data_IF_460001488547
#
_entry.id   IF_460001488547
#
_cell.length_a   1.000
_cell.length_b   1.000
_cell.length_c   1.000
_cell.angle_alpha   90.00
_cell.angle_beta   90.00
_cell.angle_gamma   90.00
#
_symmetry.space_group_name_H-M   'P 1'
#
loop_
_entity.id
_entity.type
_entity.pdbx_description
1 polymer ?
#
# COMPACT_ATOMS: atom_id res chain seq x y z
N UNK A 1 43.93 -0.36 -7.13
CA UNK A 1 42.39 0.38 -8.05
C UNK A 1 42.38 1.73 -7.02
N UNK A 2 42.67 2.84 -7.03
CA UNK A 2 42.46 4.01 -6.71
C UNK A 2 41.28 4.31 -6.56
N UNK A 3 40.50 4.39 -5.77
CA UNK A 3 39.12 4.72 -5.68
C UNK A 3 38.87 6.35 -5.31
N UNK A 4 37.57 6.93 -6.22
CA UNK A 4 37.49 8.23 -6.58
C UNK A 4 38.06 9.06 -5.11
N UNK A 5 38.78 10.22 -4.81
CA UNK A 5 39.24 10.83 -3.88
C UNK A 5 38.01 11.43 -3.11
N UNK A 6 38.10 12.03 -2.00
CA UNK A 6 36.96 12.70 -1.74
C UNK A 6 36.81 13.84 -2.35
N UNK A 7 38.15 14.36 -2.52
CA UNK A 7 38.27 15.94 -3.67
C UNK A 7 37.72 15.88 -4.83
N UNK A 8 37.93 14.40 -5.42
CA UNK A 8 37.43 14.71 -6.97
C UNK A 8 35.74 14.30 -6.75
N UNK A 9 35.13 13.65 -6.08
CA UNK A 9 34.02 13.50 -5.58
C UNK A 9 32.93 14.66 -5.17
N UNK A 10 33.88 15.71 -4.69
CA UNK A 10 33.59 17.11 -4.28
C UNK A 10 33.56 17.73 -5.37
N UNK A 11 34.66 17.94 -6.62
CA UNK A 11 34.77 18.89 -7.55
C UNK A 11 33.46 18.19 -8.61
N UNK A 12 33.64 16.86 -8.81
CA UNK A 12 32.53 16.82 -9.58
C UNK A 12 30.70 16.98 -9.40
N UNK A 13 30.68 17.06 -8.45
CA UNK A 13 29.81 17.75 -7.44
C UNK A 13 29.62 19.11 -7.79
N UNK A 14 30.34 20.11 -7.46
CA UNK A 14 30.26 21.22 -8.01
C UNK A 14 30.08 21.73 -9.01
N UNK A 15 31.02 20.69 -10.06
CA UNK A 15 31.16 20.94 -11.48
C UNK A 15 29.89 20.30 -12.02
N UNK A 16 28.66 20.19 -11.73
CA UNK A 16 27.73 19.64 -11.86
C UNK A 16 26.25 20.86 -11.32
N UNK A 17 27.08 21.71 -10.60
CA UNK A 17 26.19 23.10 -9.91
C UNK A 17 25.69 23.88 -10.92
N UNK A 18 24.95 24.82 -11.14
CA UNK A 18 24.70 26.02 -11.89
C UNK A 18 23.95 27.14 -10.87
N UNK A 19 24.67 27.86 -10.63
CA UNK A 19 24.23 29.17 -10.08
C UNK A 19 22.14 29.73 -10.24
N UNK A 20 21.98 29.21 -11.31
CA UNK A 20 20.45 29.41 -12.02
C UNK A 20 19.65 27.98 -11.94
N UNK A 21 20.01 27.09 -11.43
CA UNK A 21 19.62 25.74 -11.13
C UNK A 21 17.78 25.93 -10.52
N UNK A 22 16.82 25.19 -10.99
CA UNK A 22 15.34 25.07 -9.68
C UNK A 22 15.91 23.74 -9.37
N UNK A 23 16.77 23.06 -9.38
CA UNK A 23 16.74 21.84 -8.48
C UNK A 23 18.12 21.96 -7.26
N UNK A 24 17.55 21.23 -6.38
CA UNK A 24 18.45 20.60 -5.25
C UNK A 24 18.22 19.85 -4.45
N UNK A 25 19.34 19.65 -3.60
CA UNK A 25 19.32 17.88 -2.77
C UNK A 25 18.82 18.47 -1.32
N UNK A 26 18.12 17.80 -0.85
CA UNK A 26 17.76 17.50 0.46
C UNK A 26 17.89 16.44 1.23
N UNK A 27 18.01 16.05 2.69
CA UNK A 27 17.38 14.84 3.32
C UNK A 27 16.04 14.63 3.45
N UNK A 28 15.66 13.55 2.97
CA UNK A 28 13.80 12.92 2.55
C UNK A 28 13.39 13.12 4.22
N UNK A 29 14.10 12.82 5.14
CA UNK A 29 13.85 12.71 6.70
C UNK A 29 13.72 13.54 7.23
N UNK A 30 15.04 14.82 7.27
CA UNK A 30 15.30 16.04 7.90
C UNK A 30 15.06 17.35 7.57
N UNK A 31 14.84 17.28 6.18
CA UNK A 31 14.97 18.31 4.92
C UNK A 31 15.86 19.17 5.17
N UNK A 32 17.07 18.93 5.37
CA UNK A 32 18.28 19.68 5.94
C UNK A 32 18.90 19.62 4.05
N UNK A 33 19.77 20.17 3.84
CA UNK A 33 20.52 20.15 2.63
C UNK A 33 21.70 19.71 3.33
N UNK A 34 22.42 18.53 2.85
CA UNK A 34 23.91 17.97 3.63
C UNK A 34 24.98 18.39 3.08
N UNK A 35 25.85 18.40 3.45
CA UNK A 35 27.45 18.56 3.03
C UNK A 35 27.75 17.24 2.07
N UNK A 36 27.98 17.43 0.64
CA UNK A 36 28.77 18.57 0.24
C UNK A 36 27.66 19.23 -0.71
N UNK A 37 26.46 19.15 -0.74
CA UNK A 37 25.40 19.91 -1.63
C UNK A 37 24.53 20.72 -1.07
N UNK A 38 25.31 21.20 0.14
CA UNK A 38 24.41 22.56 0.81
C UNK A 38 24.76 23.58 -0.32
N UNK A 39 23.75 24.13 -0.42
CA UNK A 39 23.95 25.83 -1.20
C UNK A 39 23.91 25.71 -2.37
N UNK A 40 23.94 24.35 -3.25
CA UNK A 40 24.05 24.12 -4.62
C UNK A 40 23.11 23.83 -5.59
N UNK A 41 22.92 24.34 -6.69
CA UNK A 41 21.64 24.03 -7.12
C UNK A 41 22.31 23.35 -8.87
N UNK A 42 20.84 22.65 -9.05
CA UNK A 42 21.08 21.89 -10.36
C UNK A 42 20.27 22.86 -11.32
N UNK A 43 20.52 22.68 -12.64
CA UNK A 43 19.21 23.34 -13.64
C UNK A 43 18.31 22.29 -14.19
N UNK A 44 18.56 21.02 -14.52
CA UNK A 44 17.78 19.61 -14.49
C UNK A 44 18.04 18.66 -13.69
N UNK A 45 16.73 17.91 -13.64
CA UNK A 45 16.59 16.74 -12.76
C UNK A 45 17.37 15.81 -12.85
N UNK A 46 18.09 15.57 -14.15
CA UNK A 46 19.02 14.34 -14.38
C UNK A 46 20.15 14.73 -13.59
N UNK A 47 20.80 15.97 -13.76
CA UNK A 47 21.59 16.53 -13.48
C UNK A 47 21.77 16.51 -11.94
N UNK A 48 20.78 17.13 -11.03
CA UNK A 48 20.45 16.84 -9.88
C UNK A 48 20.64 15.29 -9.65
N UNK A 49 20.14 14.59 -10.66
CA UNK A 49 20.31 12.96 -9.89
C UNK A 49 21.55 12.54 -10.06
N UNK A 50 22.24 12.87 -10.91
CA UNK A 50 24.51 12.61 -11.28
C UNK A 50 24.59 13.28 -9.54
N UNK A 51 24.23 14.27 -9.47
CA UNK A 51 24.78 14.62 -8.05
C UNK A 51 24.65 14.37 -6.96
N UNK A 52 23.17 13.24 -6.73
CA UNK A 52 22.84 12.98 -5.72
C UNK A 52 23.17 11.90 -5.43
N UNK A 53 23.95 10.92 -6.74
CA UNK A 53 24.43 9.75 -6.54
C UNK A 53 26.51 10.07 -6.04
N UNK A 54 26.93 10.81 -6.70
CA UNK A 54 28.24 11.15 -6.54
C UNK A 54 27.94 12.17 -4.74
N UNK A 55 27.34 12.78 -4.28
CA UNK A 55 27.15 12.97 -3.04
C UNK A 55 27.36 11.68 -2.32
N UNK A 56 26.26 10.80 -2.36
CA UNK A 56 26.01 9.33 -1.87
C UNK A 56 27.39 8.46 -1.80
N UNK A 57 28.06 8.40 -2.91
CA UNK A 57 29.50 8.29 -2.81
C UNK A 57 30.37 9.04 -1.75
N UNK A 58 30.30 10.33 -2.00
CA UNK A 58 31.15 10.70 -0.94
C UNK A 58 31.14 10.60 0.30
N UNK A 59 29.72 10.87 1.00
CA UNK A 59 29.42 10.60 2.27
C UNK A 59 29.85 8.95 2.78
N UNK A 60 29.47 7.87 1.73
CA UNK A 60 29.86 6.53 1.51
C UNK A 60 31.38 6.64 1.87
N UNK A 61 31.84 7.24 1.10
CA UNK A 61 33.59 7.29 1.66
C UNK A 61 34.47 7.93 2.38
N UNK A 62 33.69 9.50 3.24
CA UNK A 62 33.66 9.75 4.23
C UNK A 62 33.36 8.38 5.45
N UNK A 63 32.54 7.91 5.25
CA UNK A 63 31.89 6.95 6.74
C UNK A 63 33.76 6.07 6.82
N UNK A 64 34.24 5.77 5.95
CA UNK A 64 35.77 5.22 6.46
C UNK A 64 36.40 5.79 6.90
N UNK A 65 36.35 6.80 6.97
CA UNK A 65 36.86 7.93 8.19
C UNK A 65 36.16 8.30 9.57
N UNK A 66 35.01 9.04 9.19
CA UNK A 66 34.04 9.05 10.64
C UNK A 66 32.69 7.90 10.76
N UNK A 67 33.12 6.56 11.76
CA UNK A 67 31.96 6.00 10.99
C UNK A 67 30.49 6.27 11.75
N UNK A 68 30.76 7.49 12.46
CA UNK A 68 29.56 7.95 13.13
C UNK A 68 28.25 9.00 12.33
N UNK A 69 29.60 9.10 11.34
CA UNK A 69 27.79 9.78 10.49
C UNK A 69 27.12 9.37 10.13
N UNK A 70 25.54 10.22 10.27
CA UNK A 70 24.55 9.65 9.42
C UNK A 70 24.68 9.38 8.44
N UNK A 71 23.91 8.43 8.48
CA UNK A 71 22.69 7.79 6.84
C UNK A 71 21.79 9.00 6.36
N UNK A 72 22.09 9.42 5.26
CA UNK A 72 20.63 10.72 4.72
C UNK A 72 20.94 10.13 3.10
N UNK A 73 19.14 9.95 3.27
CA UNK A 73 19.03 9.71 2.17
C UNK A 73 18.24 11.02 1.54
N UNK A 74 19.40 11.39 -0.09
CA UNK A 74 19.84 12.09 -0.69
C UNK A 74 18.52 11.91 -1.37
N UNK A 75 17.41 13.17 -1.68
CA UNK A 75 16.25 13.10 -2.68
C UNK A 75 16.52 14.73 -3.32
N UNK A 76 15.86 14.84 -4.73
CA UNK A 76 15.89 16.16 -5.89
C UNK A 76 15.13 16.69 -5.53
N UNK A 77 14.59 18.02 -5.10
CA UNK A 77 13.71 18.86 -5.13
C UNK A 77 14.03 19.97 -6.17
N UNK A 78 12.44 20.76 -6.98
CA UNK A 78 12.02 21.76 -7.50
C UNK A 78 11.89 22.56 -6.96
N UNK A 79 12.59 23.62 -7.19
CA UNK A 79 12.04 25.35 -6.95
C UNK A 79 10.28 25.14 -7.14
N UNK A 80 8.95 25.35 -6.63
CA UNK A 80 7.70 25.71 -7.42
C UNK A 80 7.62 26.85 -8.01
N UNK A 81 7.91 27.48 -8.85
CA UNK A 81 7.46 28.52 -9.67
C UNK A 81 5.94 28.76 -8.93
N UNK A 82 5.71 29.90 -8.36
CA UNK A 82 4.58 30.49 -7.67
C UNK A 82 3.89 30.56 -9.26
N UNK A 83 2.71 29.75 -9.52
CA UNK A 83 1.94 30.18 -10.38
C UNK A 83 1.23 31.70 -9.94
N UNK A 84 1.99 32.36 -11.16
CA UNK A 84 1.24 33.77 -11.52
C UNK A 84 -0.66 33.79 -11.63
N UNK A 85 -0.98 33.71 -10.60
CA UNK A 85 -2.22 33.90 -10.56
C UNK A 85 -2.49 35.10 -10.82
N UNK A 86 -2.96 35.97 -12.04
CA UNK A 86 -3.22 36.78 -12.28
C UNK A 86 -4.62 37.61 -11.46
N UNK A 87 -4.18 38.48 -10.70
CA UNK A 87 -5.13 39.96 -10.36
C UNK A 87 -6.26 39.32 -9.11
N UNK A 88 -5.68 39.83 -7.66
CA UNK A 88 -6.87 40.27 -6.93
C UNK A 88 -6.16 40.71 -5.68
N UNK A 89 -6.01 41.58 -5.63
CA UNK A 89 -5.53 42.52 -4.42
C UNK A 89 -5.64 42.00 -2.69
N UNK A 90 -4.84 42.49 -1.93
CA UNK A 90 -4.68 43.01 -0.21
C UNK A 90 -5.26 41.85 0.29
N UNK A 91 -4.92 40.81 1.27
CA UNK A 91 -5.27 40.94 3.01
C UNK A 91 -4.40 40.69 3.73
N UNK A 92 -4.13 40.94 4.90
CA UNK A 92 -3.35 40.86 5.59
C UNK A 92 -2.50 38.82 6.02
N UNK A 93 -1.81 38.83 7.01
CA UNK A 93 -1.44 37.60 6.68
C UNK A 93 -2.36 36.48 8.31
N UNK A 94 -2.71 35.23 8.31
CA UNK A 94 -2.81 34.40 9.42
C UNK A 94 -2.17 33.59 9.72
N UNK A 95 -1.67 33.29 10.85
CA UNK A 95 -1.20 32.48 12.08
C UNK A 95 -0.76 30.70 11.10
N UNK A 96 0.25 30.48 12.20
CA UNK A 96 1.15 29.06 11.78
C UNK A 96 -0.09 27.58 12.43
N UNK A 97 -0.41 27.44 11.28
CA UNK A 97 -1.09 25.83 11.54
C UNK A 97 -1.85 25.75 9.90
N UNK A 98 -1.70 25.32 8.86
CA UNK A 98 -2.17 23.82 8.17
C UNK A 98 -1.01 23.47 7.41
N UNK A 99 -0.04 22.70 7.73
CA UNK A 99 0.66 21.87 6.22
C UNK A 99 -0.34 21.13 5.78
N UNK A 100 -1.17 21.50 4.80
CA UNK A 100 -1.67 20.48 3.76
C UNK A 100 -0.48 19.70 3.15
N UNK A 101 -0.15 18.43 3.43
CA UNK A 101 -0.10 17.64 2.39
C UNK A 101 -0.20 17.47 1.04
N UNK A 102 0.75 18.05 0.23
CA UNK A 102 -0.23 17.83 -0.98
C UNK A 102 0.80 16.43 -1.18
N UNK A 103 -0.15 16.02 -1.85
CA UNK A 103 -0.03 14.36 -2.32
C UNK A 103 1.52 13.87 -3.19
N UNK A 104 1.81 12.93 -2.91
CA UNK A 104 3.13 13.09 -3.90
C UNK A 104 3.41 12.86 -5.15
N UNK A 105 4.26 13.50 -5.80
CA UNK A 105 3.82 13.75 -7.31
C UNK A 105 5.15 12.30 -7.98
N UNK A 106 4.78 11.10 -7.85
CA UNK A 106 5.32 9.88 -8.74
C UNK A 106 4.90 10.53 -10.35
N UNK A 107 5.86 10.81 -10.98
CA UNK A 107 5.89 10.99 -12.28
C UNK A 107 6.42 10.15 -13.16
N UNK A 108 5.31 8.94 -13.59
CA UNK A 108 5.44 8.11 -14.91
C UNK A 108 3.70 8.21 -14.98
N UNK A 109 3.12 8.58 -16.03
CA UNK A 109 1.78 8.40 -16.59
C UNK A 109 1.28 6.46 -16.25
N UNK A 110 1.82 6.06 -14.65
CA UNK A 110 0.71 5.04 -14.96
C UNK A 110 -0.78 5.32 -14.80
N UNK A 111 -1.74 4.37 -15.43
CA UNK A 111 -3.17 4.72 -14.85
C UNK A 111 -3.29 4.70 -13.31
N UNK A 112 -4.14 5.55 -13.18
CA UNK A 112 -4.96 5.93 -11.80
C UNK A 112 -4.56 5.24 -10.81
N UNK A 113 -5.51 3.91 -11.47
CA UNK A 113 -4.95 2.60 -10.75
C UNK A 113 -4.17 1.98 -10.49
N UNK A 114 -3.01 2.03 -10.95
CA UNK A 114 -1.77 1.43 -10.07
C UNK A 114 -1.55 2.01 -8.90
N UNK A 115 -1.42 3.17 -8.73
CA UNK A 115 -1.12 4.19 -7.67
C UNK A 115 -2.41 3.81 -6.60
N UNK A 116 -3.20 3.70 -7.13
CA UNK A 116 -4.56 3.64 -5.99
C UNK A 116 -4.41 1.90 -5.42
N UNK A 117 -4.27 0.56 -6.77
CA UNK A 117 -4.16 -0.04 -5.73
C UNK A 117 -2.60 -0.42 -4.36
N UNK A 118 -1.95 0.16 -5.07
CA UNK A 118 -0.44 -0.15 -4.11
C UNK A 118 -0.78 1.07 -2.40
N UNK A 119 -1.43 2.18 -2.97
CA UNK A 119 -2.11 2.94 -1.57
C UNK A 119 -2.94 2.34 -1.01
N UNK A 120 -4.00 1.37 -1.57
CA UNK A 120 -4.98 0.07 -0.75
C UNK A 120 -4.40 -0.92 -0.41
N UNK A 121 -3.56 -1.73 -1.07
CA UNK A 121 -2.41 -2.65 -0.06
C UNK A 121 -1.78 -2.33 0.63
N UNK A 122 -1.35 -1.40 0.44
CA UNK A 122 -0.44 -0.96 2.04
C UNK A 122 -1.45 -0.12 3.23
N UNK A 123 -2.28 0.28 2.72
CA UNK A 123 -3.17 0.72 4.20
C UNK A 123 -3.74 -1.00 4.68
N UNK A 124 -4.03 -1.53 3.85
CA UNK A 124 -4.74 -3.01 4.55
C UNK A 124 -3.67 -3.62 5.24
N UNK A 125 -2.18 -3.55 4.65
CA UNK A 125 -1.36 -4.37 5.28
C UNK A 125 -0.96 -3.72 6.86
N UNK A 126 -1.03 -2.21 6.81
CA UNK A 126 -0.86 -1.74 7.93
C UNK A 126 -1.63 -1.86 8.73
N UNK A 127 -2.95 -1.76 8.82
CA UNK A 127 -4.17 -1.80 9.46
C UNK A 127 -3.92 -3.37 9.62
N UNK A 128 -4.03 -4.97 9.52
CA UNK A 128 -3.80 -5.38 9.73
C UNK A 128 -2.56 -5.82 10.67
N UNK A 129 -1.38 -5.22 10.44
CA UNK A 129 -0.13 -5.53 11.32
C UNK A 129 0.25 -4.38 12.28
N UNK A 130 -0.48 -3.40 12.45
CA UNK A 130 -0.43 -2.83 13.38
C UNK A 130 -1.81 -3.63 14.87
N UNK A 131 -2.59 -4.01 14.23
CA UNK A 131 -3.67 -4.87 14.66
C UNK A 131 -2.99 -6.24 15.44
N UNK A 132 -2.31 -6.99 14.50
CA UNK A 132 -1.24 -7.82 15.07
C UNK A 132 -0.29 -7.88 16.04
N UNK A 133 0.25 -6.15 16.10
CA UNK A 133 1.11 -5.99 17.13
C UNK A 133 0.56 -5.38 18.09
N UNK A 134 -0.39 -4.65 18.24
CA UNK A 134 -1.37 -4.56 19.39
C UNK A 134 -2.10 -5.71 20.27
N UNK A 135 -2.15 -6.64 19.27
CA UNK A 135 -2.68 -7.87 19.99
C UNK A 135 -1.85 -8.98 20.43
N UNK A 136 -0.89 -8.75 19.88
CA UNK A 136 0.77 -9.75 20.79
C UNK A 136 0.62 -10.38 19.73
N UNK A 137 0.28 -10.75 18.71
CA UNK A 137 0.17 -11.71 17.72
C UNK A 137 1.84 -12.08 17.01
N UNK A 138 2.88 -11.81 17.76
CA UNK A 138 4.40 -11.38 17.57
C UNK A 138 4.79 -12.52 16.35
N UNK A 139 4.25 -14.15 16.67
CA UNK A 139 4.81 -15.24 15.63
C UNK A 139 4.02 -14.91 14.11
N UNK A 140 2.58 -14.52 13.84
CA UNK A 140 2.40 -13.77 12.69
C UNK A 140 3.05 -12.77 12.48
N UNK A 141 3.51 -11.71 13.23
CA UNK A 141 4.06 -10.50 12.56
C UNK A 141 5.47 -10.73 12.17
N UNK A 142 5.90 -11.92 12.92
CA UNK A 142 7.89 -12.33 12.50
C UNK A 142 7.26 -13.50 11.08
N UNK A 143 6.47 -13.99 10.52
CA UNK A 143 6.32 -15.12 9.70
C UNK A 143 6.05 -14.16 8.70
N UNK A 144 5.18 -13.27 8.57
CA UNK A 144 5.11 -12.93 7.46
C UNK A 144 6.01 -11.64 7.31
N UNK A 145 6.35 -10.79 7.96
CA UNK A 145 7.58 -10.48 7.49
C UNK A 145 9.21 -10.87 7.21
N UNK A 146 9.22 -12.66 7.07
CA UNK A 146 10.30 -13.23 6.54
C UNK A 146 9.87 -13.72 5.51
N UNK A 147 8.87 -14.28 5.03
CA UNK A 147 8.06 -14.47 3.84
C UNK A 147 8.33 -13.11 3.27
N UNK A 148 7.51 -12.14 3.51
CA UNK A 148 7.38 -10.75 2.92
C UNK A 148 8.85 -10.55 2.17
N UNK A 149 9.70 -10.80 3.01
CA UNK A 149 11.82 -10.47 2.73
C UNK A 149 12.01 -11.29 1.68
N UNK A 150 11.76 -12.58 1.66
CA UNK A 150 12.11 -13.27 0.67
C UNK A 150 11.53 -13.53 -0.53
N UNK A 151 10.12 -12.88 -0.66
CA UNK A 151 9.35 -12.41 -2.37
C UNK A 151 9.90 -11.23 -2.47
N UNK A 152 10.90 -10.21 -1.75
CA UNK A 152 11.54 -8.95 -2.05
C UNK A 152 12.61 -9.16 -2.25
N UNK A 153 13.70 -10.58 -2.22
CA UNK A 153 14.25 -10.79 -2.45
C UNK A 153 14.41 -11.18 -4.73
N UNK A 154 12.95 -11.77 -4.52
CA UNK A 154 12.95 -12.14 -5.91
C UNK A 154 11.92 -11.79 -6.56
N UNK A 155 10.85 -10.91 -6.67
CA UNK A 155 10.00 -10.16 -7.29
C UNK A 155 10.50 -8.26 -6.99
N UNK A 156 10.55 -8.27 -8.57
CA UNK A 156 11.24 -7.23 -8.91
C UNK A 156 10.46 -5.87 -9.26
N UNK A 157 8.75 -6.23 -9.13
CA UNK A 157 8.20 -5.18 -9.36
C UNK A 157 7.41 -4.98 -8.05
N UNK A 158 7.84 -3.55 -7.95
CA UNK A 158 7.08 -3.18 -6.77
C UNK A 158 5.55 -3.09 -6.35
N UNK A 159 4.93 -3.31 -7.71
CA UNK A 159 2.91 -3.45 -7.15
C UNK A 159 3.02 -5.05 -7.40
N UNK A 160 3.36 -5.78 -7.90
CA UNK A 160 3.87 -7.21 -7.94
C UNK A 160 3.87 -7.81 -5.85
N UNK A 161 4.93 -6.88 -5.44
CA UNK A 161 5.39 -7.00 -4.11
C UNK A 161 4.09 -6.52 -3.10
N UNK A 162 3.50 -5.53 -3.35
CA UNK A 162 2.57 -5.10 -2.34
C UNK A 162 1.27 -6.26 -2.73
N UNK A 163 0.79 -7.18 -3.21
CA UNK A 163 0.38 -8.15 -3.85
C UNK A 163 1.03 -9.58 -2.69
N UNK A 164 1.94 -9.57 -2.86
CA UNK A 164 2.75 -10.69 -2.40
C UNK A 164 2.57 -10.42 -0.68
N UNK A 165 2.99 -9.32 -0.34
CA UNK A 165 2.56 -8.82 1.06
C UNK A 165 0.68 -9.38 1.80
N UNK A 166 0.24 -8.95 0.69
CA UNK A 166 -1.22 -9.34 1.45
C UNK A 166 -1.48 -10.70 0.78
N UNK A 167 -0.49 -11.88 0.43
CA UNK A 167 -1.18 -13.13 0.41
C UNK A 167 -0.43 -13.66 1.57
N UNK A 168 1.01 -13.48 1.29
CA UNK A 168 1.38 -13.45 2.94
C UNK A 168 0.76 -12.86 4.12
N UNK A 169 0.29 -12.11 4.70
CA UNK A 169 -0.39 -12.01 5.37
C UNK A 169 -1.90 -12.80 5.67
N UNK A 170 -2.47 -13.54 4.37
CA UNK A 170 -3.77 -14.23 4.11
C UNK A 170 -3.24 -15.52 4.69
N UNK A 171 -2.03 -15.63 3.99
CA UNK A 171 -1.26 -17.07 4.50
C UNK A 171 -1.23 -17.54 5.88
N UNK A 172 -0.14 -16.51 6.58
CA UNK A 172 0.23 -16.47 7.82
C UNK A 172 -1.01 -16.47 8.91
N UNK A 173 -2.04 -15.97 8.61
CA UNK A 173 -3.40 -15.96 9.53
C UNK A 173 -4.06 -16.84 9.51
N UNK A 174 -4.41 -17.27 8.41
CA UNK A 174 -4.95 -19.04 8.23
C UNK A 174 -3.80 -20.03 9.12
N UNK A 175 -2.83 -20.06 8.54
CA UNK A 175 -1.85 -20.66 9.58
C UNK A 175 -1.69 -21.42 10.74
N UNK A 176 -1.75 -19.54 11.47
CA UNK A 176 -1.54 -19.49 13.00
C UNK A 176 -2.49 -19.13 14.00
N UNK A 177 -3.80 -18.55 13.51
CA UNK A 177 -5.05 -18.10 14.19
C UNK A 177 -5.86 -19.27 13.90
N UNK A 178 -6.90 -19.59 15.20
CA UNK A 178 -7.77 -19.75 14.69
C UNK A 178 -9.16 -18.71 14.08
N UNK A 179 -9.89 -19.37 13.64
CA UNK A 179 -11.06 -18.41 13.24
C UNK A 179 -11.79 -17.65 13.88
N UNK A 180 -11.92 -17.73 15.13
CA UNK A 180 -12.67 -16.57 16.10
C UNK A 180 -11.33 -15.15 16.08
N UNK A 181 -9.70 -15.85 16.21
CA UNK A 181 -9.19 -15.01 16.21
C UNK A 181 -8.85 -14.25 14.85
N UNK A 182 -8.65 -14.87 13.79
CA UNK A 182 -8.66 -13.84 12.84
C UNK A 182 -9.91 -12.73 12.27
N UNK A 183 -11.11 -13.36 12.51
CA UNK A 183 -12.33 -12.37 12.76
C UNK A 183 -12.40 -11.26 13.30
N UNK A 184 -12.07 -11.44 14.48
CA UNK A 184 -11.36 -10.17 15.48
C UNK A 184 -10.05 -9.28 15.04
N UNK A 185 -8.95 -9.96 14.48
CA UNK A 185 -8.08 -9.24 14.11
C UNK A 185 -8.35 -8.41 12.69
N UNK A 186 -9.16 -9.24 12.07
CA UNK A 186 -10.07 -8.63 10.64
C UNK A 186 -10.73 -7.49 10.99
N UNK A 187 -12.08 -7.43 11.95
CA UNK A 187 -13.04 -6.73 12.17
C UNK A 187 -11.96 -5.17 13.11
N UNK A 188 -10.82 -5.43 13.82
CA UNK A 188 -10.37 -4.64 14.36
C UNK A 188 -9.17 -3.67 13.37
N UNK A 189 -8.62 -4.48 12.72
CA UNK A 189 -7.81 -3.90 10.71
C UNK A 189 -8.79 -2.90 10.33
N UNK A 190 -10.17 -3.71 10.67
CA UNK A 190 -11.59 -2.68 9.62
C UNK A 190 -11.59 -1.49 10.02
N UNK A 191 -11.51 -1.64 11.59
CA UNK A 191 -12.24 -0.14 12.19
C UNK A 191 -10.76 0.76 12.24
N UNK A 192 -10.21 0.37 11.59
CA UNK A 192 -9.05 1.59 11.82
C UNK A 192 -8.52 2.14 10.41
N UNK A 193 -9.33 1.47 9.48
CA UNK A 193 -9.65 2.60 7.98
C UNK A 193 -10.86 2.94 7.77
N UNK A 194 -10.46 4.27 7.18
CA UNK A 194 -11.58 5.42 7.05
C UNK A 194 -13.07 4.53 6.17
N UNK A 195 -13.84 4.56 7.05
CA UNK A 195 -15.45 4.26 7.02
C UNK A 195 -15.55 4.95 5.23
N UNK A 196 -16.39 3.67 4.58
CA UNK A 196 -16.68 4.26 3.47
C UNK A 196 -17.70 4.51 3.24
N UNK A 197 -18.46 5.50 2.01
CA UNK A 197 -19.89 5.65 2.51
C UNK A 197 -20.95 4.65 2.28
N UNK A 198 -21.87 4.99 2.99
CA UNK A 198 -22.87 4.09 2.61
C UNK A 198 -23.70 3.82 1.72
N UNK A 199 -24.09 2.79 0.98
CA UNK A 199 -24.69 2.09 0.01
C UNK A 199 -25.62 1.25 -0.14
N UNK A 200 -26.57 1.10 -0.77
CA UNK A 200 -27.84 0.43 -0.40
C UNK A 200 -27.34 -1.46 -0.52
N UNK A 201 -26.30 -1.59 -1.26
CA UNK A 201 -25.82 -2.92 -1.84
C UNK A 201 -24.11 -2.82 -1.49
N UNK A 202 -24.13 -2.92 0.26
CA UNK A 202 -22.71 -3.39 -0.13
C UNK A 202 -21.70 -4.29 -0.10
N UNK A 203 -22.14 -5.78 -1.00
CA UNK A 203 -21.39 -6.13 -1.59
C UNK A 203 -21.40 -5.70 -3.00
N UNK A 204 -22.08 -5.22 -3.54
CA UNK A 204 -21.95 -4.88 -5.01
C UNK A 204 -20.88 -3.71 -4.70
N UNK A 205 -20.77 -2.83 -4.01
CA UNK A 205 -20.35 -1.82 -4.06
C UNK A 205 -18.73 -2.07 -2.92
N UNK A 206 -18.46 -2.98 -2.45
CA UNK A 206 -17.08 -3.85 -2.48
C UNK A 206 -16.65 -4.30 -3.67
N UNK A 207 -17.49 -4.85 -4.69
CA UNK A 207 -16.35 -5.51 -5.69
C UNK A 207 -16.55 -4.38 -6.42
N UNK A 208 -17.47 -3.49 -6.62
CA UNK A 208 -17.45 -2.52 -7.38
C UNK A 208 -15.77 -1.47 -7.08
N UNK A 209 -15.70 -1.50 -5.84
CA UNK A 209 -14.69 -1.08 -5.29
C UNK A 209 -13.60 -1.34 -6.16
N UNK A 210 -13.43 -2.53 -5.66
CA UNK A 210 -12.22 -3.40 -5.49
C UNK A 210 -11.28 -3.59 -7.17
N UNK A 211 -12.72 -3.54 -8.09
CA UNK A 211 -12.83 -3.33 -9.66
C UNK A 211 -11.98 -2.05 -9.98
N UNK A 212 -12.27 -1.05 -9.12
CA UNK A 212 -11.88 0.03 -9.77
C UNK A 212 -10.34 0.62 -9.14
N UNK A 213 -9.99 -0.36 -8.25
CA UNK A 213 -8.68 -0.32 -7.68
C UNK A 213 -7.97 -1.33 -8.55
N UNK A 214 -8.54 -2.04 -9.53
CA UNK A 214 -7.88 -3.22 -10.35
C UNK A 214 -7.40 -3.96 -9.58
N UNK A 215 -7.73 -4.70 -8.61
CA UNK A 215 -7.55 -5.83 -7.50
C UNK A 215 -8.59 -7.10 -8.60
N UNK A 216 -9.42 -6.59 -9.36
CA UNK A 216 -9.93 -7.52 -10.24
C UNK A 216 -10.41 -7.13 -11.40
N UNK A 217 -10.50 -7.69 -12.61
CA UNK A 217 -10.97 -7.16 -13.74
C UNK A 217 -12.42 -6.61 -14.45
N UNK A 218 -13.12 -8.12 -13.70
CA UNK A 218 -14.50 -7.90 -13.65
C UNK A 218 -15.29 -9.06 -12.59
N UNK A 219 -16.70 -7.85 -12.47
CA UNK A 219 -17.69 -9.50 -11.36
C UNK A 219 -19.07 -8.92 -12.13
N UNK A 220 -19.59 -10.57 -12.01
CA UNK A 220 -20.92 -9.98 -11.77
C UNK A 220 -21.96 -10.84 -10.27
N UNK A 221 -22.73 -10.11 -10.38
CA UNK A 221 -23.51 -10.07 -8.60
C UNK A 221 -24.73 -11.16 -9.03
N UNK A 222 -25.41 -11.85 -8.30
CA UNK A 222 -26.92 -12.93 -8.44
C UNK A 222 -27.65 -12.30 -7.57
N UNK A 223 -28.94 -11.76 -8.06
CA UNK A 223 -30.08 -11.81 -7.13
C UNK A 223 -29.80 -12.35 -6.02
N UNK A 224 -29.90 -11.94 -4.87
CA UNK A 224 -29.79 -12.18 -3.17
C UNK A 224 -30.85 -13.62 -3.25
N UNK A 225 -30.48 -14.88 -3.02
CA UNK A 225 -31.14 -15.84 -2.27
C UNK A 225 -31.42 -15.85 -0.71
N UNK A 226 -32.56 -15.23 -0.04
CA UNK A 226 -33.16 -15.29 1.35
C UNK A 226 -33.57 -16.67 1.72
N UNK A 227 -33.75 -17.15 2.62
CA UNK A 227 -33.71 -18.21 3.11
C UNK A 227 -34.41 -17.64 4.03
N UNK A 228 -35.83 -17.29 4.55
CA UNK A 228 -36.53 -16.77 5.73
C UNK A 228 -36.62 -17.48 6.95
N UNK A 229 -37.03 -19.06 6.96
CA UNK A 229 -37.21 -19.94 7.47
C UNK A 229 -35.79 -20.08 8.87
N UNK A 230 -34.69 -20.20 7.83
CA UNK A 230 -33.41 -20.40 8.25
C UNK A 230 -32.67 -18.93 8.79
N UNK A 231 -33.08 -17.85 8.61
CA UNK A 231 -32.75 -16.81 8.27
C UNK A 231 -31.33 -16.59 8.53
N UNK A 232 -30.88 -16.59 7.19
CA UNK A 232 -30.09 -16.66 6.30
C UNK A 232 -30.05 -16.32 4.84
N UNK A 233 -29.21 -15.20 4.17
CA UNK A 233 -29.33 -14.57 2.97
C UNK A 233 -27.87 -15.30 2.94
N UNK A 234 -28.05 -15.35 1.13
CA UNK A 234 -26.48 -16.14 0.18
C UNK A 234 -26.64 -14.75 -1.39
N UNK A 235 -25.55 -14.71 -1.27
CA UNK A 235 -25.50 -14.02 -3.00
C UNK A 235 -23.73 -14.47 -3.54
N UNK A 236 -24.37 -15.17 -4.66
CA UNK A 236 -22.75 -15.27 -5.47
C UNK A 236 -22.63 -13.63 -6.37
N UNK A 237 -21.31 -14.18 -6.22
CA UNK A 237 -20.62 -12.99 -7.34
C UNK A 237 -19.48 -13.81 -7.64
N UNK A 238 -19.36 -13.75 -9.13
CA UNK A 238 -18.18 -14.30 -9.97
C UNK A 238 -17.08 -12.92 -10.32
N UNK A 239 -16.37 -13.54 -10.24
CA UNK A 239 -15.58 -12.53 -10.49
C UNK A 239 -14.29 -13.11 -11.51
N UNK A 240 -13.56 -12.62 -12.39
CA UNK A 240 -12.39 -12.40 -13.19
C UNK A 240 -10.79 -11.70 -12.80
N UNK A 241 -10.30 -11.67 -13.47
CA UNK A 241 -9.13 -11.24 -13.17
C UNK A 241 -8.52 -10.89 -11.88
N UNK A 242 -8.96 -12.00 -10.69
CA UNK A 242 -8.50 -11.50 -9.61
C UNK A 242 -6.79 -11.60 -9.45
N UNK A 243 -6.67 -10.44 -8.72
CA UNK A 243 -5.06 -10.05 -8.32
C UNK A 243 -4.64 -11.06 -8.00
N UNK A 244 -4.73 -11.54 -6.46
CA UNK A 244 -4.43 -12.60 -5.52
C UNK A 244 -4.53 -13.70 -6.51
N UNK A 245 -3.27 -14.65 -6.14
CA UNK A 245 -3.20 -15.45 -6.60
C UNK A 245 -3.54 -16.82 -5.35
N UNK A 246 -4.22 -18.08 -6.14
CA UNK A 246 -4.60 -19.39 -5.21
C UNK A 246 -3.11 -19.87 -4.91
N UNK A 247 -2.91 -20.61 -3.97
CA UNK A 247 -1.65 -21.41 -3.26
C UNK A 247 -2.45 -22.79 -2.32
N UNK A 248 -1.47 -23.90 -2.48
CA UNK A 248 -2.61 -24.94 -1.74
C UNK A 248 -3.48 -24.88 -1.39
N UNK A 249 -4.43 -24.69 -3.07
CA UNK A 249 -6.20 -25.39 -2.82
C UNK A 249 -6.67 -24.07 -2.08
N UNK A 250 -6.58 -23.20 -1.05
CA UNK A 250 -6.49 -21.94 -1.05
C UNK A 250 -6.49 -20.36 -1.30
N UNK A 251 -7.50 -19.79 -1.49
CA UNK A 251 -7.97 -18.29 -1.89
C UNK A 251 -7.37 -17.36 -1.11
N UNK A 252 -6.31 -16.09 -1.35
CA UNK A 252 -6.33 -15.13 -0.20
C UNK A 252 -7.50 -14.22 -0.26
N UNK A 253 -8.45 -14.06 0.13
CA UNK A 253 -9.59 -13.37 0.41
C UNK A 253 -9.54 -11.53 1.29
N UNK A 254 -8.76 -12.02 2.32
CA UNK A 254 -8.08 -11.03 2.86
C UNK A 254 -8.70 -9.39 2.88
N UNK A 255 -8.26 -8.80 1.27
CA UNK A 255 -9.14 -7.46 1.05
C UNK A 255 -10.69 -7.53 1.10
N UNK A 256 -11.39 -8.42 0.34
CA UNK A 256 -12.78 -8.90 0.36
C UNK A 256 -13.30 -8.64 1.68
N UNK A 257 -13.05 -9.57 2.54
CA UNK A 257 -13.51 -9.76 3.77
C UNK A 257 -12.89 -8.51 4.61
N UNK A 258 -11.91 -8.08 4.24
CA UNK A 258 -11.66 -6.19 5.05
C UNK A 258 -12.95 -5.46 4.71
N UNK A 259 -13.18 -5.30 3.18
CA UNK A 259 -13.68 -3.84 2.81
C UNK A 259 -15.58 -4.30 3.39
N UNK A 260 -16.02 -5.50 3.13
CA UNK A 260 -16.85 -5.98 3.65
C UNK A 260 -17.11 -5.69 5.46
N UNK A 261 -16.44 -6.22 6.29
CA UNK A 261 -16.59 -5.57 7.57
C UNK A 261 -16.36 -4.06 7.73
N UNK A 262 -16.12 -3.29 7.04
CA UNK A 262 -15.95 -2.12 7.11
C UNK A 262 -17.38 -1.20 6.22
N UNK A 263 -18.39 -2.17 6.17
CA UNK A 263 -19.47 -1.72 5.45
C UNK A 263 -20.86 -2.43 6.16
N UNK A 264 -20.89 -1.64 7.28
CA UNK A 264 -21.84 -2.04 8.21
C UNK A 264 -23.04 -2.81 7.62
N UNK A 265 -23.01 -3.98 7.66
CA UNK A 265 -24.06 -4.98 6.89
C UNK A 265 -25.30 -4.74 7.93
N UNK A 266 -26.62 -5.00 7.67
CA UNK A 266 -27.57 -5.64 8.33
C UNK A 266 -27.22 -6.72 8.79
N UNK A 267 -26.50 -7.97 8.40
CA UNK A 267 -26.68 -8.86 9.02
C UNK A 267 -25.18 -9.64 8.87
N UNK A 268 -24.63 -10.58 9.63
CA UNK A 268 -23.64 -10.78 10.11
C UNK A 268 -22.96 -11.45 8.91
N UNK A 269 -21.53 -11.54 8.21
CA UNK A 269 -20.90 -12.15 7.43
C UNK A 269 -20.51 -13.43 7.93
N UNK A 270 -21.13 -14.80 7.65
CA UNK A 270 -21.11 -15.97 8.37
C UNK A 270 -20.17 -17.15 7.88
N UNK A 271 -20.21 -16.93 6.62
CA UNK A 271 -18.80 -18.09 5.73
C UNK A 271 -18.92 -16.73 4.33
N UNK A 272 -17.79 -17.45 3.83
CA UNK A 272 -17.28 -17.40 2.69
C UNK A 272 -16.98 -18.66 1.79
N UNK A 273 -17.30 -18.68 0.77
CA UNK A 273 -17.14 -20.13 0.23
C UNK A 273 -16.21 -19.54 -1.58
N UNK A 274 -15.73 -20.19 -2.11
CA UNK A 274 -14.67 -19.64 -3.30
C UNK A 274 -14.32 -21.67 -3.70
N UNK A 275 -15.31 -20.90 -5.24
CA UNK A 275 -15.36 -21.90 -6.04
C UNK A 275 -14.45 -21.75 -7.66
N UNK A 276 -13.42 -22.62 -8.33
CA UNK A 276 -13.13 -22.21 -9.24
C UNK A 276 -14.03 -22.39 -10.69
N UNK A 277 -14.21 -21.43 -11.30
CA UNK A 277 -15.03 -21.38 -12.56
C UNK A 277 -14.19 -21.34 -14.04
N UNK A 278 -14.48 -21.34 -15.30
CA UNK A 278 -14.23 -21.17 -16.47
C UNK A 278 -13.24 -19.72 -16.36
N UNK A 279 -13.58 -19.12 -16.19
CA UNK A 279 -13.01 -17.31 -16.25
C UNK A 279 -12.88 -16.54 -15.04
N UNK A 280 -12.72 -17.73 -13.72
CA UNK A 280 -12.08 -16.68 -13.05
C UNK A 280 -12.41 -17.45 -11.62
N UNK A 281 -13.14 -16.78 -10.36
CA UNK A 281 -13.50 -17.07 -9.29
C UNK A 281 -14.97 -16.96 -8.85
N UNK A 282 -15.86 -17.80 -8.40
CA UNK A 282 -16.91 -18.02 -7.45
C UNK A 282 -17.08 -17.51 -6.39
N UNK A 283 -17.45 -16.52 -5.81
CA UNK A 283 -17.28 -16.41 -4.39
C UNK A 283 -18.99 -15.91 -4.21
N UNK A 284 -19.16 -17.08 -3.10
CA UNK A 284 -20.59 -17.36 -2.55
C UNK A 284 -20.43 -16.80 -0.96
N UNK A 285 -21.07 -15.36 -0.61
CA UNK A 285 -21.04 -14.66 0.44
C UNK A 285 -22.45 -15.65 1.61
N UNK A 286 -22.23 -15.95 2.30
CA UNK A 286 -23.36 -16.23 3.25
C UNK A 286 -23.59 -15.48 4.15
N UNK A 287 -24.76 -14.62 5.07
CA UNK A 287 -25.02 -13.86 5.93
C UNK A 287 -26.30 -14.62 6.83
N UNK A 288 -26.09 -14.48 8.05
CA UNK A 288 -26.90 -14.33 9.02
C UNK A 288 -26.85 -13.41 10.22
N UNK A 289 -28.69 -13.32 10.63
CA UNK A 289 -28.85 -12.02 11.39
C UNK A 289 -28.24 -12.05 12.79
N UNK A 290 -27.56 -13.91 13.32
CA UNK A 290 -26.87 -13.69 14.88
C UNK A 290 -26.24 -14.60 14.88
N UNK A 291 -25.33 -14.63 13.78
CA UNK A 291 -24.09 -15.72 13.54
C UNK A 291 -22.88 -15.12 14.41
N UNK A 292 -22.24 -15.59 14.96
CA UNK A 292 -20.63 -15.56 15.55
C UNK A 292 -19.97 -15.38 13.97
N UNK A 293 -19.09 -14.31 14.08
CA UNK A 293 -18.38 -14.18 12.98
C UNK A 293 -17.36 -15.47 12.54
N UNK A 294 -17.80 -15.44 11.96
CA UNK A 294 -16.51 -16.63 11.59
C UNK A 294 -16.17 -16.98 10.01
N UNK A 295 -15.20 -15.76 9.60
CA UNK A 295 -14.45 -15.92 8.18
C UNK A 295 -13.25 -15.91 8.38
N UNK A 296 -12.72 -16.02 7.08
CA UNK A 296 -10.87 -16.51 7.11
C UNK A 296 -10.38 -15.05 6.52
N UNK A 297 -9.05 -14.61 5.99
CA UNK A 297 -8.43 -14.38 5.54
C UNK A 297 -7.94 -15.49 4.25
N UNK A 298 -8.15 -16.36 4.07
CA UNK A 298 -7.78 -17.53 3.16
C UNK A 298 -8.45 -18.62 3.12
N UNK A 299 -9.39 -18.51 2.28
CA UNK A 299 -10.53 -19.58 1.68
C UNK A 299 -10.26 -20.85 1.06
N UNK A 300 -10.65 -22.01 1.56
CA UNK A 300 -10.41 -23.02 1.04
C UNK A 300 -10.98 -23.14 -0.40
N UNK A 301 -10.45 -23.53 -1.76
CA UNK A 301 -10.77 -23.55 -3.21
C UNK A 301 -12.00 -24.74 -2.96
N UNK A 302 -13.55 -24.83 -3.19
CA UNK A 302 -13.98 -25.70 -3.64
C UNK A 302 -14.08 -26.42 -4.79
N UNK A 303 -13.21 -27.66 -4.92
CA UNK A 303 -13.21 -28.58 -6.40
C UNK A 303 -15.05 -28.40 -6.82
N UNK A 304 -15.54 -27.88 -8.12
CA UNK A 304 -16.57 -28.44 -8.30
C UNK A 304 -17.13 -29.63 -8.75
N UNK A 305 -18.04 -29.60 -8.06
CA UNK A 305 -18.99 -30.85 -8.59
C UNK A 305 -18.91 -30.84 -10.32
#
# INVERSE_FOLDING_TARGET
MVGTTLIELRNHIEALASDNGSYYLVCGRTGERPIPTSGLRFERRVIAQSAARAAEQYRTALRRYDSRLPYRDLIVCQDAEPIIESDSQEEQPPDATQWSLSEPVLSGPTPDGDRQLVEFCHSVAAAVFETLCDDGYRSVETAVMDEYLELAETVSDPDDLCLCLLESMAIELDTQLTQTEQANVLSRAAARLPSPEPADDPVAATFARLQRLGLLGAYTQSPWSIDFDEGVRSVVVEVSEYALSARDGRLPVLPVVLDLSRRQLDWSLSALRIAEVETGWQVTLVLERDANVEYSANVPILSGA
#
